data_IF_154970365994
#
_entry.id   IF_154970365994
#
_cell.length_a   1.000
_cell.length_b   1.000
_cell.length_c   1.000
_cell.angle_alpha   90.00
_cell.angle_beta   90.00
_cell.angle_gamma   90.00
#
_symmetry.space_group_name_H-M   'P 1'
#
loop_
_entity.id
_entity.type
_entity.pdbx_description
1 polymer ?
#
# COMPACT_ATOMS: atom_id res chain seq x y z
N UNK A 1 -16.64 43.62 -46.47
CA UNK A 1 -15.38 44.28 -46.53
C UNK A 1 -14.75 42.69 -46.67
N UNK A 2 -14.12 42.38 -47.84
CA UNK A 2 -13.63 42.61 -49.34
C UNK A 2 -12.27 43.58 -49.00
N UNK A 3 -11.72 43.14 -50.09
CA UNK A 3 -10.19 43.98 -50.66
C UNK A 3 -9.15 43.76 -49.99
N UNK A 4 -7.75 43.02 -50.42
CA UNK A 4 -7.46 42.64 -51.38
C UNK A 4 -6.06 42.03 -51.14
N UNK A 5 -5.33 41.13 -52.06
CA UNK A 5 -5.11 40.83 -52.85
C UNK A 5 -3.76 41.22 -53.71
N UNK A 6 -3.19 40.72 -54.11
CA UNK A 6 -2.17 40.77 -55.07
C UNK A 6 -0.70 39.57 -55.19
N UNK A 7 -1.00 38.65 -56.04
CA UNK A 7 -0.24 38.30 -57.81
C UNK A 7 1.14 38.53 -57.51
N UNK A 8 1.88 37.96 -58.14
CA UNK A 8 1.96 37.42 -59.58
C UNK A 8 3.05 36.14 -59.21
N UNK A 9 2.52 34.95 -60.10
CA UNK A 9 2.41 35.04 -61.35
C UNK A 9 4.69 34.30 -61.94
N UNK A 10 4.82 34.21 -62.46
CA UNK A 10 4.59 32.98 -63.86
C UNK A 10 5.80 31.72 -63.89
N UNK A 11 5.67 30.28 -64.47
CA UNK A 11 6.16 29.52 -65.87
C UNK A 11 7.10 29.23 -65.90
N UNK A 12 6.79 27.61 -65.97
CA UNK A 12 7.53 26.72 -66.77
C UNK A 12 9.30 26.80 -67.12
N UNK A 13 10.07 25.64 -67.14
CA UNK A 13 10.75 24.96 -68.18
C UNK A 13 11.27 23.47 -67.85
N UNK A 14 11.08 22.29 -68.30
CA UNK A 14 12.06 21.28 -68.51
C UNK A 14 12.18 21.63 -69.74
N UNK A 15 13.93 20.66 -70.47
CA UNK A 15 14.46 19.52 -70.31
C UNK A 15 16.19 19.29 -70.72
N UNK A 16 16.05 17.91 -70.28
CA UNK A 16 16.92 17.15 -70.72
C UNK A 16 18.52 17.00 -70.85
N UNK A 17 19.24 17.19 -70.36
CA UNK A 17 20.54 16.89 -70.55
C UNK A 17 21.49 14.94 -70.67
N UNK A 18 21.50 14.06 -70.61
CA UNK A 18 22.06 12.35 -70.38
C UNK A 18 23.23 12.95 -70.31
N UNK A 19 23.93 12.61 -69.76
CA UNK A 19 25.81 12.04 -69.88
C UNK A 19 25.67 10.78 -68.67
N UNK A 20 26.30 9.69 -69.47
CA UNK A 20 26.40 8.21 -68.79
C UNK A 20 27.24 8.03 -68.26
N UNK A 21 27.53 7.86 -67.50
CA UNK A 21 29.37 7.09 -66.92
C UNK A 21 28.57 5.66 -65.81
N UNK A 22 29.48 4.85 -66.67
CA UNK A 22 29.16 3.58 -65.91
C UNK A 22 30.74 3.34 -65.13
N UNK A 23 30.66 3.28 -64.17
CA UNK A 23 31.76 3.01 -63.05
C UNK A 23 31.85 1.97 -61.76
N UNK A 24 31.57 0.57 -61.42
CA UNK A 24 32.00 0.21 -60.47
C UNK A 24 31.66 0.64 -59.16
N UNK A 25 30.68 -0.32 -58.74
CA UNK A 25 30.29 -0.65 -56.80
C UNK A 25 31.71 -0.78 -56.40
N UNK A 26 31.73 -0.36 -55.27
CA UNK A 26 32.03 -0.61 -53.97
C UNK A 26 32.47 -0.14 -52.97
N UNK A 27 32.38 -0.30 -51.78
CA UNK A 27 32.19 0.66 -50.63
C UNK A 27 31.04 1.98 -50.50
N UNK A 28 30.86 1.62 -49.15
CA UNK A 28 30.71 1.59 -47.89
C UNK A 28 29.26 1.05 -47.05
N UNK A 29 28.98 -0.13 -46.38
CA UNK A 29 28.06 -0.59 -45.70
C UNK A 29 27.67 0.02 -44.70
N UNK A 30 27.69 1.58 -44.36
CA UNK A 30 27.27 1.97 -43.19
C UNK A 30 26.00 2.83 -43.10
N UNK A 31 25.41 2.74 -44.01
CA UNK A 31 24.08 4.15 -44.13
C UNK A 31 22.69 2.57 -43.93
N UNK A 32 23.30 1.46 -44.31
CA UNK A 32 22.33 0.70 -44.10
C UNK A 32 21.72 -0.27 -42.24
N UNK A 33 22.01 0.00 -41.66
CA UNK A 33 22.04 -1.01 -40.21
C UNK A 33 21.22 0.16 -39.29
N UNK A 34 21.09 1.66 -39.05
CA UNK A 34 20.03 2.48 -38.79
C UNK A 34 18.75 2.05 -38.97
N UNK A 35 18.31 2.27 -40.13
CA UNK A 35 16.86 2.24 -40.64
C UNK A 35 16.06 0.60 -40.14
N UNK A 36 17.23 -0.31 -40.02
CA UNK A 36 16.33 -1.73 -39.79
C UNK A 36 15.99 -1.81 -37.89
N UNK A 37 16.45 -1.07 -36.79
CA UNK A 37 16.21 -0.73 -35.20
C UNK A 37 15.29 -0.32 -35.40
N UNK A 38 14.50 1.25 -35.83
CA UNK A 38 13.74 1.09 -36.12
C UNK A 38 12.45 1.12 -36.57
N UNK A 39 12.91 -0.37 -37.24
CA UNK A 39 11.95 -1.01 -38.13
C UNK A 39 11.39 -2.24 -37.73
N UNK A 40 12.30 -2.52 -36.91
CA UNK A 40 12.03 -3.54 -35.90
C UNK A 40 11.67 -3.23 -35.04
N UNK A 41 11.74 -1.98 -33.88
CA UNK A 41 11.28 -1.30 -33.45
C UNK A 41 9.30 -0.85 -33.05
N UNK A 42 9.40 -0.80 -34.92
CA UNK A 42 8.14 -0.20 -34.70
C UNK A 42 6.92 -1.27 -35.19
N UNK A 43 7.85 -2.68 -35.55
CA UNK A 43 6.88 -3.79 -35.92
C UNK A 43 6.74 -4.72 -34.70
N UNK A 44 7.20 -4.31 -33.39
CA UNK A 44 7.15 -4.82 -31.95
C UNK A 44 5.64 -3.93 -31.36
N UNK A 45 5.42 -2.57 -31.89
CA UNK A 45 4.39 -2.17 -31.08
C UNK A 45 2.94 -2.15 -31.50
N UNK A 46 2.72 -2.87 -32.90
CA UNK A 46 1.79 -3.19 -33.41
C UNK A 46 1.21 -4.42 -33.82
N UNK A 47 1.10 -5.62 -32.80
CA UNK A 47 0.52 -6.80 -32.64
C UNK A 47 0.48 -6.73 -31.12
N UNK A 48 -0.69 -5.65 -31.06
CA UNK A 48 -1.39 -6.13 -29.66
C UNK A 48 -2.70 -7.32 -30.39
N UNK A 49 -2.19 -8.29 -29.59
CA UNK A 49 -3.43 -9.65 -30.12
C UNK A 49 -4.87 -9.52 -29.40
N UNK A 50 -5.18 -9.29 -30.56
CA UNK A 50 -6.97 -9.32 -30.45
C UNK A 50 -7.10 -9.98 -29.84
N UNK A 51 -7.01 -10.13 -28.33
CA UNK A 51 -7.59 -10.82 -27.18
C UNK A 51 -9.34 -11.32 -28.15
N UNK A 52 -9.58 -12.72 -28.25
CA UNK A 52 -10.57 -13.04 -28.47
C UNK A 52 -11.84 -12.81 -27.70
N UNK A 53 -13.11 -12.32 -28.06
CA UNK A 53 -14.25 -12.06 -26.90
C UNK A 53 -13.84 -13.41 -25.91
N UNK A 54 -13.99 -14.42 -26.52
CA UNK A 54 -13.43 -15.71 -25.27
C UNK A 54 -12.26 -15.38 -24.80
N UNK A 55 -11.43 -15.17 -25.08
CA UNK A 55 -10.27 -14.85 -24.10
C UNK A 55 -10.31 -13.97 -23.35
N UNK A 56 -11.03 -12.65 -23.84
CA UNK A 56 -11.50 -11.75 -22.59
C UNK A 56 -12.17 -12.36 -21.67
N UNK A 57 -13.35 -12.55 -21.64
CA UNK A 57 -14.47 -12.95 -20.96
C UNK A 57 -13.78 -14.27 -19.69
N UNK A 58 -13.45 -15.09 -20.67
CA UNK A 58 -12.06 -15.96 -19.68
C UNK A 58 -11.14 -15.29 -18.74
N UNK A 59 -10.47 -14.21 -18.85
CA UNK A 59 -9.76 -13.53 -18.32
C UNK A 59 -10.49 -12.66 -16.91
N UNK A 60 -11.48 -12.19 -17.41
CA UNK A 60 -12.47 -11.70 -16.13
C UNK A 60 -13.24 -12.63 -15.38
N UNK A 61 -13.41 -14.30 -15.76
CA UNK A 61 -14.22 -14.85 -14.91
C UNK A 61 -12.85 -15.09 -14.02
N UNK A 62 -11.58 -15.33 -14.55
CA UNK A 62 -10.43 -16.03 -13.77
C UNK A 62 -9.77 -15.00 -13.04
N UNK A 63 -9.51 -13.49 -13.27
CA UNK A 63 -9.29 -12.32 -12.50
C UNK A 63 -10.13 -12.17 -11.42
N UNK A 64 -11.53 -12.25 -11.93
CA UNK A 64 -12.76 -11.69 -10.76
C UNK A 64 -12.66 -12.46 -9.48
N UNK A 65 -12.02 -11.53 -8.14
CA UNK A 65 -12.16 -12.13 -6.60
C UNK A 65 -13.42 -12.90 -6.43
N UNK A 66 -13.27 -13.89 -6.33
CA UNK A 66 -14.98 -14.39 -5.60
C UNK A 66 -14.73 -13.97 -4.04
N UNK A 67 -16.49 -13.59 -4.10
CA UNK A 67 -16.68 -12.42 -2.75
C UNK A 67 -16.73 -13.72 -1.75
N UNK A 68 -15.76 -14.11 -0.62
CA UNK A 68 -15.83 -15.33 0.39
C UNK A 68 -16.52 -14.17 1.74
N UNK A 69 -17.52 -14.58 2.16
CA UNK A 69 -18.44 -14.13 3.05
C UNK A 69 -17.79 -14.47 4.31
N UNK A 70 -17.21 -13.97 4.81
CA UNK A 70 -16.31 -13.96 6.47
C UNK A 70 -17.53 -14.16 7.41
N UNK A 71 -17.48 -14.96 8.14
CA UNK A 71 -19.08 -14.39 9.32
C UNK A 71 -18.65 -13.75 10.41
N UNK A 72 -17.48 -13.16 10.40
CA UNK A 72 -17.05 -11.97 11.44
C UNK A 72 -17.17 -11.10 11.23
N UNK A 73 -18.11 -9.64 11.26
CA UNK A 73 -17.72 -8.57 11.33
C UNK A 73 -16.70 -7.84 12.63
N UNK A 74 -15.96 -7.27 11.97
CA UNK A 74 -15.37 -6.05 12.88
C UNK A 74 -16.82 -5.08 13.60
N UNK A 75 -16.22 -4.88 14.84
CA UNK A 75 -17.33 -3.78 15.45
C UNK A 75 -16.64 -2.96 15.95
N UNK A 76 -16.50 -1.78 16.38
CA UNK A 76 -15.86 -0.85 16.78
C UNK A 76 -16.28 0.01 18.07
N UNK A 77 -15.83 -0.28 18.97
CA UNK A 77 -16.13 0.28 20.49
C UNK A 77 -15.44 1.59 20.77
N UNK A 78 -16.09 2.90 20.87
CA UNK A 78 -15.14 4.22 21.69
C UNK A 78 -15.49 3.68 23.00
N UNK A 79 -15.00 3.89 24.06
CA UNK A 79 -14.97 4.22 25.27
C UNK A 79 -14.62 5.40 25.72
N UNK A 80 -15.24 5.99 26.18
CA UNK A 80 -14.90 7.76 27.15
C UNK A 80 -14.55 7.48 28.92
N UNK A 81 -13.14 7.33 29.04
CA UNK A 81 -13.07 7.36 30.60
C UNK A 81 -12.10 8.01 31.09
N UNK A 82 -12.28 8.07 32.55
CA UNK A 82 -11.33 8.75 33.15
C UNK A 82 -10.13 8.52 33.18
N UNK A 83 -9.40 9.42 32.99
CA UNK A 83 -7.54 9.22 33.16
C UNK A 83 -7.03 8.94 34.26
N UNK A 84 -7.20 7.54 35.10
CA UNK A 84 -7.03 7.31 36.26
C UNK A 84 -5.72 5.92 36.14
N UNK A 85 -5.07 5.60 36.70
CA UNK A 85 -3.90 4.69 36.58
C UNK A 85 -4.31 3.53 37.02
N UNK A 86 -4.33 2.61 36.23
CA UNK A 86 -4.81 1.61 36.24
C UNK A 86 -5.92 1.09 35.40
N UNK A 87 -6.74 2.00 34.98
CA UNK A 87 -8.20 1.80 34.32
C UNK A 87 -7.82 0.87 32.92
N UNK A 88 -6.57 1.25 32.16
CA UNK A 88 -6.44 0.62 30.78
C UNK A 88 -6.30 -0.88 31.08
N UNK A 89 -5.74 -0.98 32.53
CA UNK A 89 -5.58 -2.64 32.42
C UNK A 89 -6.23 -3.09 33.18
N UNK A 90 -7.72 -2.42 33.96
CA UNK A 90 -9.07 -2.85 34.22
C UNK A 90 -9.94 -3.04 33.07
N UNK A 91 -9.94 -2.37 32.08
CA UNK A 91 -10.62 -2.67 30.65
C UNK A 91 -10.04 -3.71 29.64
N UNK A 92 -8.79 -3.83 29.58
CA UNK A 92 -8.43 -4.79 29.01
C UNK A 92 -8.14 -6.11 29.53
N UNK A 93 -8.48 -6.18 30.67
CA UNK A 93 -8.31 -7.28 31.52
C UNK A 93 -10.14 -7.50 31.84
N UNK A 94 -10.87 -6.96 31.60
CA UNK A 94 -11.98 -7.39 31.24
C UNK A 94 -12.35 -7.80 30.33
N UNK A 95 -12.09 -7.61 29.06
CA UNK A 95 -12.49 -8.15 27.79
C UNK A 95 -11.60 -9.41 27.94
N UNK A 96 -10.11 -9.42 27.85
CA UNK A 96 -9.15 -10.67 27.75
C UNK A 96 -10.14 -11.92 28.81
N UNK A 97 -10.37 -11.69 30.04
CA UNK A 97 -10.79 -12.95 31.16
C UNK A 97 -12.37 -13.31 30.27
N UNK A 98 -13.16 -12.86 29.84
CA UNK A 98 -14.02 -13.23 28.70
C UNK A 98 -13.82 -14.17 27.31
N UNK A 99 -12.38 -13.22 27.14
CA UNK A 99 -12.03 -14.35 25.77
C UNK A 99 -12.79 -13.39 24.59
N UNK A 100 -13.07 -12.44 24.81
CA UNK A 100 -12.95 -11.31 23.21
C UNK A 100 -12.14 -11.42 22.57
N UNK A 101 -12.48 -11.99 21.05
CA UNK A 101 -11.47 -11.51 20.15
C UNK A 101 -10.94 -9.90 19.85
N UNK A 102 -9.99 -9.37 20.68
CA UNK A 102 -9.50 -7.71 20.32
C UNK A 102 -8.82 -8.07 18.55
N UNK A 103 -8.94 -7.23 18.33
CA UNK A 103 -8.38 -6.91 16.67
C UNK A 103 -7.11 -5.43 17.15
N UNK A 104 -7.69 -5.00 17.73
CA UNK A 104 -7.19 -3.73 18.19
C UNK A 104 -7.26 -2.45 19.58
N UNK A 105 -6.48 -2.38 20.32
CA UNK A 105 -6.61 -1.29 21.46
C UNK A 105 -6.11 -0.06 21.01
N UNK A 106 -6.58 1.17 20.99
CA UNK A 106 -5.65 2.10 21.20
C UNK A 106 -6.68 3.23 22.20
N UNK A 107 -5.27 3.58 22.89
CA UNK A 107 -5.86 5.09 24.24
C UNK A 107 -5.44 6.39 23.39
N UNK A 108 -6.31 6.99 23.64
CA UNK A 108 -6.15 8.66 22.94
C UNK A 108 -6.37 9.43 24.69
N UNK A 109 -5.51 10.41 24.96
CA UNK A 109 -5.67 11.87 25.43
C UNK A 109 -6.66 12.40 24.68
N UNK A 110 -7.70 12.90 25.57
CA UNK A 110 -8.64 14.26 24.69
C UNK A 110 -8.31 15.60 25.35
N UNK A 111 -8.96 16.41 24.23
CA UNK A 111 -8.70 18.20 24.49
C UNK A 111 -8.78 18.29 26.17
N UNK A 112 -10.23 17.34 26.93
CA UNK A 112 -10.15 17.14 28.41
C UNK A 112 -9.19 17.06 29.23
N UNK A 113 -8.66 17.68 30.25
CA UNK A 113 -7.76 16.60 30.95
C UNK A 113 -8.70 16.22 31.68
N UNK A 114 -8.06 14.68 32.20
CA UNK A 114 -9.17 13.59 32.86
C UNK A 114 -9.80 12.77 32.08
N UNK A 115 -10.10 12.89 30.40
CA UNK A 115 -10.76 11.98 30.05
C UNK A 115 -9.86 11.79 29.16
N UNK A 116 -9.77 10.35 28.98
CA UNK A 116 -9.15 9.41 27.61
C UNK A 116 -10.23 8.89 27.10
N UNK A 117 -10.09 8.64 25.85
CA UNK A 117 -10.57 7.97 24.85
C UNK A 117 -10.13 6.22 24.43
N UNK A 118 -10.55 5.69 24.46
CA UNK A 118 -10.31 4.50 24.35
C UNK A 118 -11.10 3.92 23.18
N UNK A 119 -10.41 3.66 21.72
CA UNK A 119 -10.91 2.36 20.47
C UNK A 119 -10.75 1.47 20.55
N UNK A 120 -11.64 0.31 20.45
CA UNK A 120 -11.17 -0.82 20.37
C UNK A 120 -12.60 -1.69 19.47
N UNK A 121 -11.44 -2.34 18.49
CA UNK A 121 -12.25 -3.24 17.73
C UNK A 121 -12.21 -4.63 17.91
N UNK A 122 -13.35 -5.21 17.95
CA UNK A 122 -13.25 -6.54 18.25
C UNK A 122 -14.05 -7.62 17.08
N UNK A 123 -13.51 -8.56 17.01
CA UNK A 123 -14.29 -9.19 15.97
C UNK A 123 -15.23 -10.59 17.10
N UNK A 124 -16.60 -10.04 16.33
CA UNK A 124 -17.54 -11.23 16.83
C UNK A 124 -18.75 -11.42 15.88
N UNK A 125 -20.23 -11.37 16.85
CA UNK A 125 -21.20 -11.62 16.63
C UNK A 125 -22.17 -10.39 17.72
N UNK A 126 -22.83 -9.52 17.03
CA UNK A 126 -23.63 -8.77 17.76
C UNK A 126 -23.96 -8.51 19.07
N UNK A 127 -24.04 -10.18 19.58
CA UNK A 127 -24.73 -10.70 20.97
C UNK A 127 -23.90 -10.11 21.98
N UNK A 128 -22.33 -10.79 21.41
CA UNK A 128 -21.55 -10.90 22.13
C UNK A 128 -20.96 -9.59 22.25
N UNK A 129 -20.84 -8.90 21.26
CA UNK A 129 -20.08 -7.42 20.84
C UNK A 129 -21.39 -6.67 21.70
N UNK A 130 -22.27 -6.57 22.14
CA UNK A 130 -23.10 -5.87 22.92
C UNK A 130 -23.24 -6.72 24.45
N UNK A 131 -23.00 -7.79 25.16
CA UNK A 131 -22.36 -7.79 26.01
C UNK A 131 -20.90 -7.50 26.75
N UNK A 132 -19.99 -6.90 25.68
CA UNK A 132 -18.44 -6.60 25.82
C UNK A 132 -18.67 -5.38 26.26
N UNK A 133 -19.76 -4.56 25.57
CA UNK A 133 -20.28 -3.17 25.30
C UNK A 133 -20.44 -2.72 26.94
N UNK A 134 -21.70 -3.40 27.11
CA UNK A 134 -22.39 -3.38 28.95
C UNK A 134 -21.08 -3.81 30.07
N UNK A 135 -20.35 -4.41 29.52
CA UNK A 135 -19.37 -4.95 30.59
C UNK A 135 -18.60 -3.78 30.65
N UNK A 136 -18.23 -3.34 29.85
CA UNK A 136 -17.29 -2.22 29.71
C UNK A 136 -18.20 -0.31 30.26
N UNK A 137 -19.14 -0.67 30.35
CA UNK A 137 -20.05 0.43 30.87
C UNK A 137 -20.34 0.23 32.43
N UNK A 138 -20.12 -1.31 32.65
CA UNK A 138 -20.65 -1.48 34.56
C UNK A 138 -19.10 -0.73 34.90
N UNK A 139 -17.75 -0.49 34.38
CA UNK A 139 -16.72 -0.23 35.61
C UNK A 139 -17.19 1.22 35.84
N UNK A 140 -16.77 1.82 36.73
CA UNK A 140 -16.77 3.19 37.71
C UNK A 140 -16.00 4.27 37.08
N UNK A 141 -15.21 3.55 36.08
CA UNK A 141 -14.14 4.58 35.57
C UNK A 141 -14.56 5.06 34.28
N UNK A 142 -15.48 4.39 34.05
CA UNK A 142 -16.01 4.65 32.11
C UNK A 142 -17.72 5.27 31.77
N UNK A 143 -17.17 6.51 31.38
CA UNK A 143 -18.28 7.42 31.28
C UNK A 143 -19.57 6.96 30.11
N UNK A 144 -19.10 6.42 29.37
CA UNK A 144 -20.07 5.97 28.18
C UNK A 144 -19.18 5.21 27.32
N UNK A 145 -20.06 4.06 26.79
CA UNK A 145 -19.06 3.60 25.23
C UNK A 145 -19.81 3.70 24.23
N UNK A 146 -19.46 3.79 23.39
CA UNK A 146 -20.25 4.05 22.36
C UNK A 146 -19.82 3.03 21.04
N UNK A 147 -20.98 2.04 20.42
CA UNK A 147 -20.64 1.53 19.14
C UNK A 147 -20.81 2.40 18.28
N UNK A 148 -19.86 2.13 17.38
CA UNK A 148 -19.85 2.79 15.64
C UNK A 148 -19.72 1.77 15.00
N UNK A 149 -19.81 0.82 15.16
CA UNK A 149 -20.11 -0.41 14.01
C UNK A 149 -21.13 -0.05 12.47
N UNK A 150 -22.20 0.74 13.09
CA UNK A 150 -23.35 0.92 11.62
C UNK A 150 -23.18 2.46 11.91
N UNK A 151 -22.62 3.33 12.15
CA UNK A 151 -21.87 4.68 11.81
C UNK A 151 -21.30 4.82 11.02
N UNK A 152 -21.69 5.80 10.04
CA UNK A 152 -20.71 6.26 8.99
C UNK A 152 -19.08 6.79 9.78
N UNK A 153 -18.17 6.24 10.03
CA UNK A 153 -17.03 6.78 10.63
C UNK A 153 -15.90 7.11 9.66
N UNK A 154 -15.32 8.02 10.13
CA UNK A 154 -13.58 7.70 9.97
C UNK A 154 -12.85 7.25 10.77
N UNK A 155 -11.95 6.20 10.12
CA UNK A 155 -10.91 5.36 10.48
C UNK A 155 -9.39 6.10 10.44
N UNK A 156 -8.76 5.62 11.39
CA UNK A 156 -6.94 6.15 10.92
C UNK A 156 -6.44 5.34 11.96
N UNK A 157 -5.17 4.56 11.19
CA UNK A 157 -4.37 3.87 11.43
C UNK A 157 -2.92 4.61 11.00
N UNK A 158 -1.85 4.80 12.03
CA UNK A 158 -0.13 5.51 11.45
C UNK A 158 0.35 4.43 11.41
N UNK A 159 1.32 4.32 10.65
CA UNK A 159 2.24 3.02 10.03
C UNK A 159 3.48 3.78 9.75
N UNK A 160 4.33 3.60 10.60
CA UNK A 160 5.43 3.79 10.60
C UNK A 160 6.72 2.64 10.59
N UNK A 161 6.71 3.21 8.80
CA UNK A 161 7.85 1.39 8.33
C UNK A 161 9.30 2.06 7.80
N UNK A 162 10.43 1.35 8.26
CA UNK A 162 11.47 1.52 7.66
C UNK A 162 11.75 0.26 6.17
N UNK A 163 11.90 0.74 5.57
CA UNK A 163 12.38 -0.16 4.11
C UNK A 163 13.68 -0.08 3.84
N UNK A 164 14.66 -1.31 3.08
CA UNK A 164 15.74 -0.99 2.61
C UNK A 164 15.73 -0.70 1.24
N UNK A 165 16.87 -0.02 1.12
CA UNK A 165 17.00 0.60 -0.35
C UNK A 165 17.97 -0.51 -1.24
N UNK A 166 18.87 -1.14 -0.30
CA UNK A 166 19.87 -2.30 -0.74
C UNK A 166 19.32 -3.38 -1.81
N UNK A 167 18.21 -3.37 -1.63
CA UNK A 167 17.19 -4.68 -2.33
C UNK A 167 16.94 -5.92 -1.75
N UNK A 168 16.47 -6.69 -2.15
CA UNK A 168 15.94 -8.09 -1.69
C UNK A 168 17.30 -9.01 -1.67
N UNK A 169 18.02 -8.85 -2.97
CA UNK A 169 19.37 -9.59 -2.66
C UNK A 169 20.47 -9.15 -1.43
N UNK A 170 20.52 -8.18 -1.22
CA UNK A 170 21.15 -8.02 0.28
C UNK A 170 20.24 -8.48 2.07
N UNK A 171 18.80 -8.27 1.79
CA UNK A 171 18.35 -8.90 2.96
C UNK A 171 17.82 -10.14 2.65
N UNK A 172 18.23 -11.38 1.78
CA UNK A 172 18.57 -12.42 1.91
C UNK A 172 20.50 -12.61 2.00
N UNK A 173 21.38 -11.82 2.26
CA UNK A 173 22.49 -12.22 2.49
C UNK A 173 22.93 -11.56 3.77
N UNK A 174 22.11 -10.58 4.57
CA UNK A 174 21.98 -10.00 5.61
C UNK A 174 21.50 -11.13 6.67
N UNK A 175 21.88 -12.11 7.42
CA UNK A 175 21.10 -13.25 8.37
C UNK A 175 19.88 -12.41 9.05
N UNK A 176 19.41 -11.46 8.83
CA UNK A 176 18.54 -10.85 9.27
C UNK A 176 17.05 -11.67 9.02
N UNK A 177 16.95 -12.35 8.04
CA UNK A 177 15.55 -13.46 6.98
C UNK A 177 15.86 -14.46 7.24
N UNK A 178 17.27 -15.02 7.20
CA UNK A 178 17.68 -16.73 6.80
C UNK A 178 17.75 -16.94 8.11
N UNK A 179 18.33 -16.94 9.20
CA UNK A 179 18.58 -16.81 10.62
C UNK A 179 17.20 -17.34 11.39
N UNK A 180 16.61 -18.68 11.96
CA UNK A 180 15.20 -18.89 12.54
C UNK A 180 15.60 -17.99 13.39
N UNK A 181 15.40 -17.07 13.84
CA UNK A 181 14.98 -16.28 15.39
C UNK A 181 14.70 -17.23 16.50
N UNK A 182 15.51 -18.11 16.72
CA UNK A 182 16.10 -18.64 17.70
C UNK A 182 16.06 -17.09 19.07
N UNK A 183 14.93 -17.34 20.26
CA UNK A 183 14.95 -16.20 20.96
C UNK A 183 16.99 -16.06 21.39
N UNK A 184 17.17 -15.00 21.22
CA UNK A 184 18.35 -15.28 21.71
C UNK A 184 18.13 -14.43 23.10
N UNK A 185 19.37 -15.22 23.95
CA UNK A 185 19.17 -14.50 25.40
C UNK A 185 19.46 -13.22 25.82
N UNK A 186 18.67 -12.78 26.59
CA UNK A 186 19.38 -11.38 27.17
C UNK A 186 20.46 -10.86 27.08
N UNK A 187 21.29 -11.78 27.95
CA UNK A 187 22.76 -11.22 27.85
C UNK A 187 23.36 -11.65 26.32
N UNK A 188 22.88 -12.03 25.35
CA UNK A 188 23.94 -11.82 24.22
C UNK A 188 23.23 -10.35 23.33
N UNK A 189 21.83 -9.90 23.83
CA UNK A 189 21.60 -8.41 23.23
C UNK A 189 22.75 -7.99 23.87
N UNK A 190 22.45 -7.60 25.58
CA UNK A 190 23.86 -6.52 25.76
C UNK A 190 25.19 -6.95 25.41
N UNK A 191 25.49 -7.98 25.36
CA UNK A 191 26.82 -8.54 24.62
C UNK A 191 27.02 -7.51 23.29
N UNK A 192 26.00 -7.75 22.54
CA UNK A 192 25.87 -7.36 20.90
C UNK A 192 25.58 -5.85 20.54
N UNK A 193 25.01 -5.65 21.19
CA UNK A 193 24.68 -4.06 21.98
C UNK A 193 25.90 -3.17 22.52
N UNK A 194 27.01 -3.78 23.44
CA UNK A 194 28.05 -2.91 23.65
C UNK A 194 29.16 -3.79 22.26
N UNK A 195 28.92 -4.49 21.88
CA UNK A 195 29.95 -4.77 20.64
C UNK A 195 29.65 -3.40 19.79
N UNK A 196 28.41 -3.49 19.47
CA UNK A 196 27.98 -2.36 18.42
C UNK A 196 28.56 -0.60 19.06
N UNK A 197 28.38 -0.68 20.43
CA UNK A 197 28.81 0.39 20.60
C UNK A 197 30.26 0.46 20.11
N UNK A 198 31.14 -0.34 20.72
CA UNK A 198 32.33 -0.69 20.58
C UNK A 198 32.81 -0.66 19.32
N UNK A 199 32.14 -0.90 17.95
CA UNK A 199 32.41 -1.46 16.78
C UNK A 199 32.13 0.01 16.18
N UNK A 200 30.76 0.66 16.45
CA UNK A 200 30.71 2.31 16.25
C UNK A 200 31.87 3.29 16.62
N UNK A 201 32.97 3.11 17.94
CA UNK A 201 33.77 3.60 18.18
C UNK A 201 35.15 3.44 17.49
N UNK A 202 35.28 2.41 16.99
CA UNK A 202 36.35 1.78 16.51
C UNK A 202 36.11 1.92 14.83
N UNK A 203 35.29 2.14 14.33
CA UNK A 203 35.14 2.51 12.83
C UNK A 203 35.35 3.94 12.45
N UNK A 204 36.18 4.98 13.30
CA UNK A 204 36.91 5.71 13.03
C UNK A 204 38.30 5.49 12.74
N UNK A 205 38.63 4.14 12.67
CA UNK A 205 39.74 3.58 12.23
C UNK A 205 39.94 2.61 11.55
N UNK A 206 40.39 2.46 9.89
CA UNK A 206 40.69 0.92 9.52
C UNK A 206 39.80 -0.17 9.07
N UNK A 207 40.24 0.02 7.61
CA UNK A 207 39.50 -0.94 6.40
C UNK A 207 40.11 -2.57 6.78
N UNK A 208 39.26 -3.24 5.69
CA UNK A 208 39.62 -4.40 5.16
C UNK A 208 39.65 -5.96 5.88
N UNK A 209 38.71 -6.54 5.66
CA UNK A 209 38.17 -7.98 5.03
C UNK A 209 38.15 -9.35 6.11
N UNK A 210 37.53 -10.19 5.21
CA UNK A 210 37.19 -11.56 5.56
C UNK A 210 36.29 -11.77 6.59
N UNK A 211 34.84 -13.33 6.21
CA UNK A 211 35.14 -14.13 5.08
C UNK A 211 33.64 -14.93 4.91
N UNK A 212 33.43 -15.45 3.66
CA UNK A 212 32.95 -16.41 3.34
C UNK A 212 31.66 -17.24 4.25
N UNK A 213 30.58 -17.44 3.68
CA UNK A 213 29.67 -18.46 3.27
C UNK A 213 28.37 -18.65 3.22
N UNK A 214 27.64 -19.31 2.25
CA UNK A 214 26.61 -19.30 1.70
C UNK A 214 26.10 -19.88 0.03
N UNK A 215 24.39 -20.84 0.06
CA UNK A 215 24.20 -21.50 -0.73
C UNK A 215 23.98 -20.78 -2.20
N UNK A 216 23.06 -21.60 -2.85
CA UNK A 216 22.26 -21.11 -4.38
C UNK A 216 22.07 -19.30 -4.60
N UNK A 217 21.18 -18.89 -3.42
CA UNK A 217 20.73 -17.67 -3.07
C UNK A 217 21.60 -16.66 -2.95
N UNK A 218 22.40 -17.13 -2.45
CA UNK A 218 23.90 -16.24 -1.72
C UNK A 218 24.81 -16.11 -2.85
N UNK A 219 25.19 -16.75 -4.41
CA UNK A 219 25.37 -16.48 -5.15
C UNK A 219 25.00 -15.31 -6.16
N UNK A 220 23.31 -14.51 -6.52
CA UNK A 220 23.33 -13.55 -6.72
C UNK A 220 24.08 -12.73 -5.48
N UNK A 221 23.83 -12.99 -4.84
CA UNK A 221 23.53 -11.68 -3.19
C UNK A 221 25.39 -11.62 -2.98
N UNK A 222 26.35 -12.53 -3.66
CA UNK A 222 27.71 -12.59 -3.80
C UNK A 222 28.66 -11.39 -4.93
N UNK A 223 27.26 -11.37 -5.67
CA UNK A 223 27.17 -10.60 -6.91
C UNK A 223 27.06 -9.23 -6.54
N UNK A 224 26.13 -9.09 -5.77
CA UNK A 224 25.66 -7.80 -5.54
C UNK A 224 26.60 -6.71 -4.08
N UNK A 225 27.07 -7.40 -3.32
CA UNK A 225 27.85 -7.39 -2.30
C UNK A 225 29.52 -7.34 -3.17
N UNK A 226 29.87 -7.86 -4.17
CA UNK A 226 31.17 -7.41 -4.70
C UNK A 226 30.84 -6.60 -6.33
N UNK A 227 29.43 -5.55 -6.01
CA UNK A 227 29.68 -4.66 -6.89
C UNK A 227 30.02 -3.35 -6.14
N UNK A 228 30.44 -2.76 -6.92
CA UNK A 228 31.57 -1.32 -6.28
C UNK A 228 30.72 -0.63 -5.67
N UNK A 229 30.80 0.27 -4.86
CA UNK A 229 30.41 1.38 -3.82
C UNK A 229 29.48 2.10 -4.58
N UNK A 230 30.18 2.43 -5.47
CA UNK A 230 29.72 3.79 -6.25
C UNK A 230 28.20 3.43 -7.01
N UNK A 231 28.50 1.45 -7.48
CA UNK A 231 27.17 1.09 -8.45
C UNK A 231 26.06 1.00 -7.20
N UNK A 232 25.84 0.35 -6.11
CA UNK A 232 25.18 0.15 -4.74
C UNK A 232 24.93 1.68 -4.44
N UNK A 233 25.38 2.69 -4.26
CA UNK A 233 24.84 4.16 -4.15
C UNK A 233 23.76 4.78 -5.19
N UNK A 234 24.31 4.31 -6.29
CA UNK A 234 23.52 4.58 -7.54
C UNK A 234 21.76 3.89 -7.72
N UNK A 235 22.13 2.83 -7.57
CA UNK A 235 20.94 1.61 -7.42
C UNK A 235 19.99 1.82 -5.93
N UNK A 236 21.02 2.14 -4.91
CA UNK A 236 20.20 2.75 -3.75
C UNK A 236 19.05 3.72 -3.88
N UNK A 237 19.68 4.64 -4.86
CA UNK A 237 19.22 6.27 -5.75
C UNK A 237 17.89 5.56 -5.97
N UNK A 238 18.02 5.15 -7.07
CA UNK A 238 16.94 4.62 -7.99
C UNK A 238 16.11 3.48 -7.49
N UNK A 239 16.33 2.64 -6.46
CA UNK A 239 14.82 2.32 -5.56
C UNK A 239 14.19 3.37 -4.33
N UNK A 240 15.17 4.32 -4.01
CA UNK A 240 14.78 5.16 -3.17
C UNK A 240 13.83 6.65 -4.16
N UNK A 241 13.65 6.66 -5.42
CA UNK A 241 12.88 6.98 -6.26
C UNK A 241 11.66 6.62 -6.43
N UNK A 242 11.47 4.49 -6.69
CA UNK A 242 10.53 4.15 -6.66
C UNK A 242 9.79 4.16 -5.19
N UNK A 243 10.31 4.16 -4.00
CA UNK A 243 9.62 4.19 -2.61
C UNK A 243 9.15 5.25 -2.43
N UNK A 244 9.71 6.67 -2.79
CA UNK A 244 9.45 8.07 -2.63
C UNK A 244 8.45 8.10 -3.75
N UNK A 245 8.11 7.64 -5.11
CA UNK A 245 6.57 7.60 -5.96
C UNK A 245 5.48 6.77 -5.38
N UNK A 246 5.98 5.42 -4.54
CA UNK A 246 4.99 4.49 -3.72
C UNK A 246 4.29 5.12 -3.06
N UNK A 247 4.96 5.90 -1.89
CA UNK A 247 4.58 6.59 -0.97
C UNK A 247 3.65 7.84 -1.36
N UNK A 248 4.09 8.45 -2.67
CA UNK A 248 3.26 9.41 -2.91
C UNK A 248 2.14 8.91 -3.07
N UNK A 249 1.58 8.57 -3.97
CA UNK A 249 0.63 7.17 -4.27
C UNK A 249 -0.26 6.95 -3.73
N UNK A 250 0.30 6.22 -2.09
CA UNK A 250 -0.71 5.83 -1.22
C UNK A 250 -0.94 7.23 -0.01
N UNK A 251 -0.12 8.51 -0.16
CA UNK A 251 -0.53 9.54 0.79
C UNK A 251 0.30 9.60 1.84
N UNK A 252 1.41 8.78 1.61
CA UNK A 252 2.64 8.21 2.64
C UNK A 252 3.38 9.67 2.45
N UNK A 253 4.18 9.83 3.54
CA UNK A 253 5.60 10.98 3.61
C UNK A 253 6.52 9.91 3.90
N UNK A 254 7.96 10.45 2.88
CA UNK A 254 9.05 10.35 3.72
C UNK A 254 10.02 10.70 4.59
N UNK A 255 9.76 10.16 6.07
CA UNK A 255 10.83 11.08 7.22
C UNK A 255 11.97 10.71 7.17
N UNK A 256 12.74 10.04 6.87
CA UNK A 256 14.20 9.94 6.86
C UNK A 256 14.91 8.98 5.53
N UNK A 257 15.60 9.58 5.46
CA UNK A 257 16.80 8.85 4.35
C UNK A 257 18.31 8.45 4.78
N UNK A 258 18.36 7.37 4.89
CA UNK A 258 19.33 6.80 5.26
C UNK A 258 20.54 6.49 4.09
N UNK A 259 21.66 6.15 4.40
CA UNK A 259 22.54 5.44 3.20
C UNK A 259 21.42 4.24 2.45
N UNK A 260 21.45 3.11 3.21
CA UNK A 260 20.92 2.10 2.99
C UNK A 260 19.21 1.81 3.17
N UNK A 261 18.26 2.42 4.00
CA UNK A 261 17.21 2.20 4.39
C UNK A 261 16.27 3.97 4.43
N UNK A 262 15.22 3.72 4.22
CA UNK A 262 14.33 4.75 4.35
C UNK A 262 13.61 4.51 5.33
N UNK A 263 12.89 5.58 6.16
CA UNK A 263 11.39 5.50 7.06
C UNK A 263 10.52 6.35 6.10
N UNK A 264 9.15 5.54 5.87
CA UNK A 264 7.89 6.39 5.39
C UNK A 264 6.94 6.07 6.47
N UNK A 265 6.06 7.22 7.02
CA UNK A 265 4.90 7.62 7.72
C UNK A 265 3.72 7.35 6.32
N UNK A 266 2.86 6.83 7.24
CA UNK A 266 1.26 6.66 6.01
C UNK A 266 0.88 7.03 7.39
N UNK A 267 -0.64 7.33 7.35
CA UNK A 267 -1.76 7.68 8.17
C UNK A 267 -3.03 7.15 6.99
N UNK A 268 -3.75 6.02 7.33
CA UNK A 268 -4.97 5.60 6.35
C UNK A 268 -5.87 4.74 7.10
N UNK A 269 -6.37 4.87 6.49
CA UNK A 269 -7.56 3.37 6.99
C UNK A 269 -6.89 2.06 6.82
N UNK A 270 -7.09 1.35 7.99
CA UNK A 270 -6.41 -0.37 8.11
C UNK A 270 -6.09 -1.46 6.86
N UNK A 271 -7.24 -1.29 5.83
CA UNK A 271 -6.96 -1.74 4.92
C UNK A 271 -6.24 -1.31 3.39
N UNK A 272 -6.04 -0.03 3.81
CA UNK A 272 -5.17 0.69 3.06
C UNK A 272 -3.51 0.35 3.24
N UNK A 273 -3.39 -0.03 4.61
CA UNK A 273 -1.97 0.34 5.34
C UNK A 273 -1.40 -0.86 5.23
N UNK A 274 -2.60 -1.87 4.93
CA UNK A 274 -2.40 -3.61 4.76
C UNK A 274 -1.83 -3.85 3.26
N UNK A 275 -2.80 -2.76 2.42
CA UNK A 275 -2.09 -2.90 1.44
C UNK A 275 -0.70 -2.40 0.85
N UNK A 276 -0.60 -1.15 1.44
CA UNK A 276 0.91 -0.43 1.51
C UNK A 276 1.71 -1.59 2.07
N UNK A 277 1.74 -2.49 2.96
CA UNK A 277 2.96 -3.14 3.55
C UNK A 277 2.75 -4.32 2.72
N UNK A 278 2.15 -4.69 2.06
CA UNK A 278 1.60 -5.22 0.75
C UNK A 278 2.70 -5.83 -0.36
N UNK A 279 2.80 -4.16 -1.14
CA UNK A 279 3.62 -3.70 -1.83
C UNK A 279 4.81 -3.13 -1.88
N UNK A 280 5.12 -3.10 0.02
CA UNK A 280 6.49 -2.50 0.18
C UNK A 280 6.87 -3.44 0.40
N UNK A 281 6.64 -4.76 0.75
CA UNK A 281 6.95 -6.31 0.98
C UNK A 281 8.36 -6.49 -0.04
N UNK A 282 8.49 -6.52 -1.23
CA UNK A 282 9.33 -6.95 -2.20
C UNK A 282 10.27 -5.65 -1.60
N UNK A 283 11.01 -4.71 -1.50
CA UNK A 283 11.90 -3.58 -1.29
C UNK A 283 12.38 -4.48 -0.07
N UNK A 284 12.12 -5.16 1.39
CA UNK A 284 12.30 -5.36 2.15
C UNK A 284 12.35 -4.61 3.18
N UNK A 285 11.30 -5.36 4.26
CA UNK A 285 11.05 -4.13 5.33
C UNK A 285 11.99 -5.17 6.71
N UNK A 286 12.24 -4.08 7.33
CA UNK A 286 13.65 -3.92 8.19
C UNK A 286 12.56 -4.36 9.12
N UNK A 287 11.91 -2.49 9.55
CA UNK A 287 10.92 -2.56 11.09
C UNK A 287 9.76 -1.94 10.67
N UNK A 288 8.61 -2.15 11.43
CA UNK A 288 7.24 -1.32 11.34
C UNK A 288 6.34 -1.70 12.35
N UNK A 289 6.43 0.12 13.02
CA UNK A 289 5.97 0.05 13.91
C UNK A 289 3.92 0.77 13.50
N UNK A 290 3.46 -0.07 13.51
CA UNK A 290 1.94 0.00 13.42
C UNK A 290 1.22 0.42 14.99
N UNK A 291 0.32 1.29 14.90
CA UNK A 291 -0.64 2.18 15.55
C UNK A 291 -1.85 0.75 15.73
N UNK A 292 -3.14 1.14 16.48
CA UNK A 292 -4.36 0.25 16.42
C UNK A 292 -5.27 1.27 15.44
N UNK A 293 -6.49 0.71 15.08
CA UNK A 293 -7.39 1.95 14.43
C UNK A 293 -7.90 2.79 15.70
N UNK A 294 -7.95 3.82 15.46
CA UNK A 294 -8.90 5.40 16.22
C UNK A 294 -10.05 5.84 14.98
N UNK A 295 -11.43 5.70 15.62
CA UNK A 295 -12.37 5.98 14.90
C UNK A 295 -13.21 7.49 15.34
N UNK A 296 -14.03 7.63 14.65
CA UNK A 296 -14.46 8.96 15.22
C UNK A 296 -15.89 8.57 14.23
N UNK A 297 -17.03 9.50 14.65
CA UNK A 297 -18.16 9.53 13.90
C UNK A 297 -18.04 10.62 12.91
N UNK A 298 -18.25 10.26 11.78
CA UNK A 298 -18.92 11.45 10.61
C UNK A 298 -20.01 12.34 11.27
N UNK A 299 -20.48 13.61 10.78
CA UNK A 299 -21.49 14.50 10.46
C UNK A 299 -22.39 13.71 9.67
N UNK A 300 -23.92 13.23 9.96
CA UNK A 300 -24.29 13.04 8.91
C UNK A 300 -24.48 13.72 8.08
N UNK A 301 -23.99 14.07 6.73
CA UNK A 301 -24.76 14.97 5.83
C UNK A 301 -25.89 15.55 5.92
N UNK A 302 -25.91 16.83 6.22
CA UNK A 302 -27.29 17.89 6.67
C UNK A 302 -27.27 17.74 5.09
N UNK A 303 -28.02 16.87 4.10
CA UNK A 303 -28.13 17.38 3.02
C UNK A 303 -29.65 17.57 3.87
N UNK A 304 -29.92 18.98 3.47
CA UNK A 304 -31.21 19.75 3.95
C UNK A 304 -32.59 19.43 2.62
N UNK A 305 -31.99 18.83 1.61
CA UNK A 305 -32.42 18.21 0.94
C UNK A 305 -32.79 16.60 0.82
N UNK A 306 -32.31 15.89 1.64
CA UNK A 306 -32.35 14.64 1.77
C UNK A 306 -33.63 14.56 2.32
N UNK A 307 -34.85 14.75 2.57
CA UNK A 307 -35.73 14.20 3.20
C UNK A 307 -36.65 13.61 1.84
N UNK A 308 -36.12 12.11 2.05
CA UNK A 308 -37.30 11.02 2.40
C UNK A 308 -37.52 10.20 3.54
N UNK A 309 -38.00 10.69 4.44
CA UNK A 309 -38.10 9.64 4.86
C UNK A 309 -38.61 8.09 4.93
N UNK A 310 -38.02 6.99 5.09
CA UNK A 310 -38.73 5.46 4.54
C UNK A 310 -39.97 5.58 4.82
N UNK A 311 -40.94 6.11 3.74
CA UNK A 311 -42.40 5.53 4.11
C UNK A 311 -42.38 4.21 4.58
N UNK A 312 -42.80 4.23 5.64
CA UNK A 312 -43.53 3.26 6.99
C UNK A 312 -44.31 2.46 5.61
N UNK A 313 -44.14 0.57 5.30
CA UNK A 313 -45.22 0.56 4.50
C UNK A 313 -46.73 -0.03 5.03
N UNK A 314 -47.17 1.60 5.13
CA UNK A 314 -48.77 1.21 5.60
C UNK A 314 -49.34 -0.01 4.73
N UNK A 315 -49.56 -1.21 5.41
CA UNK A 315 -50.69 -2.37 5.06
C UNK A 315 -51.76 -1.70 4.34
N UNK A 316 -51.58 -1.29 2.83
CA UNK A 316 -52.19 -1.16 1.95
C UNK A 316 -52.53 -2.47 1.20
N UNK A 317 -53.19 -3.29 1.75
CA UNK A 317 -53.68 -4.74 0.94
C UNK A 317 -54.10 -4.26 -0.34
N UNK A 318 -53.86 -3.31 -1.58
CA UNK A 318 -55.22 -3.42 -2.61
C UNK A 318 -55.82 -4.72 -3.49
N UNK A 319 -56.26 -4.90 -3.36
CA UNK A 319 -56.62 -6.53 -4.43
C UNK A 319 -55.75 -6.73 -5.37
N UNK A 320 -55.57 -7.88 -4.88
CA UNK A 320 -54.28 -8.73 -6.10
C UNK A 320 -54.60 -8.20 -7.97
N UNK A 321 -53.95 -7.90 -8.76
CA UNK A 321 -53.78 -7.82 -9.88
C UNK A 321 -54.32 -9.22 -10.61
N UNK A 322 -55.55 -8.97 -11.30
CA UNK A 322 -56.19 -10.07 -12.05
C UNK A 322 -55.51 -10.19 -13.03
N UNK A 323 -54.79 -11.69 -13.07
CA UNK A 323 -53.85 -12.13 -14.36
C UNK A 323 -54.83 -12.45 -15.39
N UNK A 324 -56.08 -12.09 -15.77
CA UNK A 324 -56.83 -12.42 -17.04
C UNK A 324 -56.31 -11.28 -17.73
N UNK A 325 -55.96 -10.17 -17.48
CA UNK A 325 -55.79 -9.16 -18.32
C UNK A 325 -54.16 -9.13 -18.83
N UNK A 326 -53.76 -9.85 -18.60
CA UNK A 326 -51.97 -10.09 -19.65
C UNK A 326 -52.60 -10.51 -20.74
N UNK A 327 -51.74 -10.15 -21.82
CA UNK A 327 -52.37 -10.96 -23.69
C UNK A 327 -51.21 -11.72 -23.49
N UNK A 328 -51.70 -12.73 -24.03
CA UNK A 328 -50.82 -14.15 -24.18
C UNK A 328 -49.90 -14.19 -25.03
N UNK A 329 -48.96 -14.45 -24.29
CA UNK A 329 -47.53 -15.09 -25.54
C UNK A 329 -47.86 -16.17 -26.21
#
# INVERSE_FOLDING_TARGET
>A
MSFARHMFRTKAAAPAGAAMSLATASASRAAANTTAAAAVSARHYSRRRETSTADAVTNIIYKTPTAQKTSHHNHVLNCFMQDEPGILTRATGIMAARGYNIDSVVVSRTEIPGLSRMTIVVKGEQAVVQQARKQLEDLPQVWAVVDLSDAKVVEREILLIKLSTLGPEHMACSDIMCTPRQPVAPQIVHQRERELIEEQHAAVGTDVNASAGASSAAAAAEAAAAAQPHVQVVESSRRLAYIRNLANMFGAKVVDVGAECCIVELCAKSERVDAFMKIAAPFGILEAARSGRMAMSRTAKLSLYDEQPAEEPEADKGPAPDLSKLPPS
#
